data_IF_305686568440
#
_entry.id   IF_305686568440
#
_cell.length_a   1.000
_cell.length_b   1.000
_cell.length_c   1.000
_cell.angle_alpha   90.00
_cell.angle_beta   90.00
_cell.angle_gamma   90.00
#
_symmetry.space_group_name_H-M   'P 1'
#
loop_
_entity.id
_entity.type
_entity.pdbx_description
1 polymer ?
#
# COMPACT_ATOMS: atom_id res chain seq x y z
N UNK A 1 -17.89 -7.07 -14.51
CA UNK A 1 -16.46 -6.81 -14.38
C UNK A 1 -15.96 -5.41 -13.81
N UNK A 2 -16.74 -4.53 -13.28
CA UNK A 2 -16.33 -3.15 -13.09
C UNK A 2 -15.85 -2.65 -11.68
N UNK A 3 -16.11 -3.58 -10.27
CA UNK A 3 -16.50 -3.43 -9.08
C UNK A 3 -15.05 -3.21 -8.66
N UNK A 4 -13.80 -3.56 -8.87
CA UNK A 4 -12.68 -2.74 -8.55
C UNK A 4 -12.14 -2.32 -8.44
N UNK A 5 -12.36 -1.18 -9.30
CA UNK A 5 -11.43 -0.06 -10.18
C UNK A 5 -11.43 1.29 -8.94
N UNK A 6 -13.03 1.17 -8.57
CA UNK A 6 -13.17 1.98 -7.25
C UNK A 6 -12.67 1.76 -5.72
N UNK A 7 -12.29 0.53 -5.61
CA UNK A 7 -11.95 0.31 -4.42
C UNK A 7 -11.03 0.75 -3.94
N UNK A 8 -9.60 0.64 -4.99
CA UNK A 8 -8.45 0.90 -5.48
C UNK A 8 -8.35 2.47 -5.48
N UNK A 9 -8.64 3.26 -6.25
CA UNK A 9 -9.06 4.78 -6.11
C UNK A 9 -9.39 4.99 -4.63
N UNK A 10 -10.38 4.26 -3.97
CA UNK A 10 -10.96 4.83 -2.60
C UNK A 10 -9.80 4.75 -1.55
N UNK A 11 -8.70 3.81 -1.60
CA UNK A 11 -7.57 3.54 -1.05
C UNK A 11 -6.32 4.48 -1.15
N UNK A 12 -6.10 5.05 -2.13
CA UNK A 12 -5.64 6.36 -2.60
C UNK A 12 -5.93 7.02 -2.00
N UNK A 13 -7.79 8.00 -1.91
CA UNK A 13 -7.43 8.76 -0.94
C UNK A 13 -7.48 8.72 0.30
N UNK A 14 -7.45 8.01 0.92
CA UNK A 14 -7.65 7.82 2.33
C UNK A 14 -5.80 7.94 2.73
N UNK A 15 -5.05 6.95 1.67
CA UNK A 15 -3.47 7.43 1.85
C UNK A 15 -3.22 8.91 1.69
N UNK A 16 -4.02 9.57 1.21
CA UNK A 16 -3.56 11.51 0.82
C UNK A 16 -3.87 11.99 2.32
N UNK A 17 -5.12 11.45 2.62
CA UNK A 17 -5.89 12.21 4.19
C UNK A 17 -4.94 11.60 4.92
N UNK A 18 -4.16 10.63 5.18
CA UNK A 18 -3.62 10.10 6.10
C UNK A 18 -2.21 11.10 6.04
N UNK A 19 -1.77 11.19 4.90
CA UNK A 19 -0.46 12.01 4.72
C UNK A 19 -0.81 13.51 5.43
N UNK A 20 -1.79 14.06 4.82
CA UNK A 20 -2.37 14.72 5.30
C UNK A 20 -2.42 14.96 7.19
N UNK A 21 -2.91 14.07 7.64
CA UNK A 21 -2.59 14.51 9.22
C UNK A 21 -1.25 14.29 9.84
N UNK A 22 -0.38 13.42 8.94
CA UNK A 22 0.49 13.12 9.37
C UNK A 22 1.61 14.84 9.08
N UNK A 23 0.95 14.94 8.42
CA UNK A 23 1.42 16.70 8.21
C UNK A 23 1.51 17.61 9.46
N UNK A 24 0.10 17.71 9.99
CA UNK A 24 -0.49 18.55 11.08
C UNK A 24 0.34 17.83 12.09
N UNK A 25 0.15 16.72 12.82
CA UNK A 25 1.05 16.17 13.63
C UNK A 25 2.25 16.08 13.89
N UNK A 26 3.21 16.30 12.79
CA UNK A 26 4.59 16.52 12.25
C UNK A 26 4.58 18.23 12.98
N UNK A 27 3.73 18.99 12.49
CA UNK A 27 4.13 20.10 13.03
C UNK A 27 3.55 20.66 14.39
N UNK A 28 2.35 19.96 14.82
CA UNK A 28 1.95 19.73 16.12
C UNK A 28 3.04 19.29 17.18
N UNK A 29 3.67 18.59 16.78
CA UNK A 29 4.97 17.84 17.99
C UNK A 29 5.93 18.88 17.46
N UNK A 30 6.16 19.39 17.04
CA UNK A 30 7.67 20.06 16.21
C UNK A 30 8.98 19.14 15.84
N UNK A 31 8.24 18.24 15.18
CA UNK A 31 9.28 17.27 14.82
C UNK A 31 9.76 17.57 13.68
N UNK A 32 11.52 17.47 13.06
CA UNK A 32 12.01 18.70 12.35
C UNK A 32 11.31 17.34 11.08
N UNK A 33 9.96 17.50 10.34
CA UNK A 33 10.00 16.95 9.27
C UNK A 33 9.81 15.02 9.77
N UNK A 34 10.27 14.85 10.59
CA UNK A 34 10.95 13.17 10.83
C UNK A 34 9.57 12.27 10.42
N UNK A 35 8.30 12.97 11.25
CA UNK A 35 7.38 11.66 11.27
C UNK A 35 6.14 12.10 10.07
N UNK A 36 6.17 13.05 9.15
CA UNK A 36 6.11 13.30 7.82
C UNK A 36 6.30 12.78 7.14
N UNK A 37 7.59 12.61 6.83
CA UNK A 37 8.96 11.70 5.70
C UNK A 37 8.59 10.53 5.92
N UNK A 38 8.69 9.43 7.53
CA UNK A 38 8.55 8.60 8.03
C UNK A 38 7.26 7.82 6.87
N UNK A 39 6.24 8.76 7.33
CA UNK A 39 4.97 8.15 6.39
C UNK A 39 4.79 8.42 5.19
N UNK A 40 5.52 9.17 4.28
CA UNK A 40 5.92 9.89 3.13
C UNK A 40 6.00 8.31 2.28
N UNK A 41 7.37 7.79 3.01
CA UNK A 41 8.34 6.54 2.71
C UNK A 41 7.54 5.63 3.08
N UNK A 42 7.15 5.09 3.65
CA UNK A 42 6.35 4.17 4.10
C UNK A 42 5.18 4.27 3.00
N UNK A 43 4.50 5.25 3.15
CA UNK A 43 3.07 4.65 2.11
C UNK A 43 3.74 4.68 0.62
N UNK A 44 4.59 5.41 0.20
CA UNK A 44 5.33 5.76 -1.09
C UNK A 44 5.61 3.89 -1.41
N UNK A 45 6.24 3.58 -0.86
CA UNK A 45 6.79 1.95 -0.57
C UNK A 45 5.90 0.64 -1.00
N UNK A 46 4.61 1.21 -0.50
CA UNK A 46 3.05 -0.26 -1.15
C UNK A 46 2.68 1.01 -2.09
N UNK A 47 2.49 2.15 -2.78
CA UNK A 47 2.17 2.31 -3.94
C UNK A 47 3.23 1.84 -4.85
N UNK A 48 4.76 1.78 -5.12
CA UNK A 48 5.66 1.44 -5.82
C UNK A 48 5.57 0.13 -5.95
N UNK A 49 5.27 -0.15 -5.49
CA UNK A 49 4.47 -2.07 -5.16
C UNK A 49 3.88 -2.55 -6.04
N UNK A 50 2.40 -1.60 -5.96
CA UNK A 50 1.62 -1.71 -6.33
C UNK A 50 2.02 -1.32 -8.06
N UNK A 51 2.50 -0.18 -8.54
CA UNK A 51 2.93 0.09 -9.79
C UNK A 51 3.94 -1.21 -10.28
N UNK A 52 5.04 -1.71 -9.41
CA UNK A 52 5.89 -2.62 -10.15
C UNK A 52 4.88 -4.31 -10.51
N UNK A 53 3.98 -4.18 -9.71
CA UNK A 53 3.38 -5.45 -10.06
C UNK A 53 2.22 -5.30 -11.42
N UNK A 54 2.20 -3.76 -11.64
CA UNK A 54 1.31 -3.75 -12.81
C UNK A 54 2.30 -3.25 -13.66
N UNK A 55 3.15 -2.83 -13.99
CA UNK A 55 4.53 -2.93 -14.75
C UNK A 55 4.69 -4.17 -15.35
N UNK A 56 5.07 -4.96 -14.33
CA UNK A 56 5.35 -6.66 -14.71
C UNK A 56 4.15 -7.14 -15.69
N UNK A 57 3.37 -6.58 -14.93
CA UNK A 57 1.68 -7.36 -15.59
C UNK A 57 1.99 -6.78 -17.26
N UNK A 58 2.13 -5.65 -17.62
CA UNK A 58 2.16 -4.91 -19.12
C UNK A 58 3.55 -5.34 -19.56
N UNK A 59 4.16 -6.46 -19.00
CA UNK A 59 5.49 -6.69 -19.74
C UNK A 59 7.01 -5.88 -19.90
N UNK A 60 6.74 -4.83 -19.07
CA UNK A 60 7.89 -3.85 -18.97
C UNK A 60 9.29 -4.82 -17.85
N UNK A 61 10.06 -5.03 -18.32
CA UNK A 61 11.47 -5.99 -17.66
C UNK A 61 11.72 -5.28 -16.50
N UNK A 62 11.47 -6.10 -15.35
CA UNK A 62 11.71 -5.80 -14.32
C UNK A 62 13.11 -6.26 -13.66
N UNK A 63 13.87 -5.57 -13.29
CA UNK A 63 15.71 -6.67 -12.33
C UNK A 63 14.84 -7.44 -11.78
N UNK A 64 15.76 -8.53 -11.48
CA UNK A 64 15.45 -9.80 -10.55
C UNK A 64 15.26 -9.19 -9.56
N UNK A 65 15.96 -8.27 -8.55
CA UNK A 65 15.53 -8.19 -7.51
C UNK A 65 14.15 -7.45 -6.88
N UNK A 66 13.63 -6.84 -8.45
CA UNK A 66 12.48 -5.94 -7.43
C UNK A 66 11.03 -7.31 -7.84
N UNK A 67 11.49 -8.33 -9.06
CA UNK A 67 10.68 -8.89 -8.81
C UNK A 67 10.60 -10.08 -7.79
N UNK A 68 11.98 -10.54 -7.67
CA UNK A 68 11.88 -11.16 -6.27
C UNK A 68 11.10 -10.39 -4.81
N UNK A 69 11.66 -9.52 -5.08
CA UNK A 69 10.59 -8.60 -3.91
C UNK A 69 9.05 -8.46 -3.83
N UNK A 70 8.34 -8.22 -5.17
CA UNK A 70 7.44 -8.41 -5.73
C UNK A 70 6.31 -9.86 -5.08
N UNK A 71 7.15 -10.97 -5.72
CA UNK A 71 6.88 -11.99 -5.45
C UNK A 71 6.38 -12.57 -3.71
N UNK A 72 7.45 -12.21 -3.17
CA UNK A 72 7.58 -12.36 -1.44
C UNK A 72 6.45 -11.17 -0.63
N UNK A 73 6.36 -10.09 -1.24
CA UNK A 73 5.37 -9.22 -0.46
C UNK A 73 3.97 -9.57 -0.99
N UNK A 74 3.53 -9.70 -1.94
CA UNK A 74 2.61 -10.19 -3.21
C UNK A 74 1.67 -11.76 -2.33
N UNK A 75 2.43 -12.71 -1.80
CA UNK A 75 2.11 -13.85 -0.93
C UNK A 75 2.01 -13.64 0.24
N UNK A 76 2.34 -12.30 0.58
CA UNK A 76 2.30 -12.06 2.28
C UNK A 76 0.43 -11.52 2.14
N UNK A 77 0.39 -10.83 1.48
CA UNK A 77 -1.36 -9.93 1.19
C UNK A 77 -2.39 -10.73 0.83
N UNK A 78 -1.86 -11.72 0.16
CA UNK A 78 -3.12 -12.88 -0.02
C UNK A 78 -3.28 -14.06 1.08
N UNK A 79 -2.06 -14.18 1.99
CA UNK A 79 -2.80 -14.68 3.39
C UNK A 79 -3.17 -14.37 4.47
N UNK A 80 -2.55 -13.10 4.51
CA UNK A 80 -3.66 -11.55 5.62
C UNK A 80 -5.28 -11.71 5.41
N UNK A 81 -5.01 -11.30 3.44
CA UNK A 81 -6.96 -11.14 3.59
C UNK A 81 -7.17 -12.39 3.11
N UNK A 82 -6.88 -13.62 3.00
CA UNK A 82 -7.81 -14.51 3.05
C UNK A 82 -8.09 -14.78 4.62
N UNK A 83 -7.69 -14.63 5.37
CA UNK A 83 -7.60 -15.04 7.12
C UNK A 83 -8.67 -14.07 7.56
N UNK A 84 -8.81 -12.93 7.36
CA UNK A 84 -9.42 -11.67 7.34
C UNK A 84 -10.79 -12.04 6.98
N UNK A 85 -11.07 -12.92 5.83
CA UNK A 85 -12.29 -13.12 5.12
C UNK A 85 -12.87 -14.29 5.65
N UNK A 86 -12.03 -15.15 6.07
CA UNK A 86 -12.39 -16.49 7.32
C UNK A 86 -12.54 -16.30 8.29
N UNK A 87 -11.51 -15.34 8.78
CA UNK A 87 -12.62 -15.12 10.51
C UNK A 87 -13.85 -14.36 10.46
N UNK A 88 -13.97 -13.51 9.27
CA UNK A 88 -15.64 -12.82 9.35
C UNK A 88 -16.80 -13.70 9.16
N UNK A 89 -16.68 -14.79 8.10
CA UNK A 89 -16.96 -15.61 8.06
C UNK A 89 -17.84 -16.85 9.04
N UNK A 90 -17.16 -17.06 10.13
CA UNK A 90 -17.09 -17.14 11.42
C UNK A 90 -17.81 -16.92 12.37
N UNK A 91 -17.89 -15.97 12.34
CA UNK A 91 -18.94 -14.77 13.50
C UNK A 91 -19.97 -14.09 13.14
N UNK A 92 -20.08 -14.21 11.58
CA UNK A 92 -21.79 -14.39 11.53
C UNK A 92 -22.68 -15.79 11.68
#
# INVERSE_FOLDING_TARGET
MQQNRFKGIAKKVVLFLLVGVATQLDTALGSNSAIREATIFFFIGNELLSLLENAGRMGIPLPSALTNAIDIFGKENQKTSSEYTNKKGDVE
#
